data_IF_460612139127
#
_entry.id   IF_460612139127
#
_cell.length_a   1.000
_cell.length_b   1.000
_cell.length_c   1.000
_cell.angle_alpha   90.00
_cell.angle_beta   90.00
_cell.angle_gamma   90.00
#
_symmetry.space_group_name_H-M   'P 1'
#
loop_
_entity.id
_entity.type
_entity.pdbx_description
1 polymer ?
#
# COMPACT_ATOMS: atom_id res chain seq x y z
N UNK A 1 11.37 -14.62 -23.90
CA UNK A 1 11.34 -13.30 -24.53
C UNK A 1 12.14 -12.41 -23.58
N UNK A 2 13.11 -11.64 -24.76
CA UNK A 2 13.66 -10.76 -24.25
C UNK A 2 12.96 -9.33 -24.30
N UNK A 3 12.89 -8.93 -22.74
CA UNK A 3 11.73 -7.70 -22.89
C UNK A 3 12.48 -6.46 -22.09
N UNK A 4 14.13 -7.00 -22.39
CA UNK A 4 15.04 -5.52 -21.53
C UNK A 4 15.28 -4.57 -23.15
N UNK A 5 15.09 -3.59 -22.42
CA UNK A 5 15.29 -2.36 -23.74
C UNK A 5 15.89 -1.36 -22.58
N UNK A 6 16.81 -0.65 -23.37
CA UNK A 6 17.41 1.05 -23.20
C UNK A 6 16.10 1.79 -22.98
N UNK A 7 15.97 2.49 -22.14
CA UNK A 7 15.70 3.48 -21.47
C UNK A 7 16.36 5.31 -22.44
N UNK A 8 15.84 5.82 -22.66
CA UNK A 8 16.22 7.35 -23.09
C UNK A 8 15.08 8.42 -22.30
N UNK A 9 15.69 9.72 -22.23
CA UNK A 9 15.15 10.80 -21.50
C UNK A 9 13.68 11.00 -22.52
N UNK A 10 13.65 10.94 -23.80
CA UNK A 10 12.38 11.13 -24.52
C UNK A 10 11.06 9.24 -23.92
N UNK A 11 11.88 8.75 -24.05
CA UNK A 11 11.20 7.72 -23.47
C UNK A 11 10.12 7.75 -22.09
N UNK A 12 11.22 8.39 -21.23
CA UNK A 12 10.36 8.75 -19.85
C UNK A 12 9.60 9.90 -19.73
N UNK A 13 9.50 10.85 -20.73
CA UNK A 13 9.46 12.24 -20.53
C UNK A 13 7.44 11.96 -20.39
N UNK A 14 7.11 12.69 -19.39
CA UNK A 14 5.82 12.82 -18.64
C UNK A 14 5.18 12.24 -17.99
N UNK A 15 6.31 10.57 -17.85
CA UNK A 15 5.84 9.62 -16.72
C UNK A 15 5.32 10.08 -15.21
N UNK A 16 6.15 11.25 -14.67
CA UNK A 16 6.06 12.05 -13.60
C UNK A 16 4.58 12.44 -13.46
N UNK A 17 4.00 12.44 -14.63
CA UNK A 17 2.54 13.32 -14.24
C UNK A 17 1.16 12.06 -14.28
N UNK A 18 1.55 10.78 -14.16
CA UNK A 18 0.82 9.73 -14.25
C UNK A 18 0.88 8.33 -13.48
N UNK A 19 -0.24 8.00 -12.56
CA UNK A 19 -0.15 7.25 -11.98
C UNK A 19 0.32 5.63 -12.60
N UNK A 20 0.43 4.75 -11.55
CA UNK A 20 0.51 3.38 -12.30
C UNK A 20 2.22 3.53 -12.37
N UNK A 21 2.20 1.87 -13.09
CA UNK A 21 3.97 1.70 -13.69
C UNK A 21 3.89 1.48 -15.21
N UNK A 22 4.27 2.54 -15.82
CA UNK A 22 4.62 2.57 -16.96
C UNK A 22 5.56 1.12 -17.85
N UNK A 23 6.40 0.66 -16.45
CA UNK A 23 7.03 -0.57 -17.26
C UNK A 23 6.38 -1.60 -17.11
N UNK A 24 4.84 -1.33 -16.62
CA UNK A 24 4.27 -2.75 -16.15
C UNK A 24 4.58 -3.00 -14.60
N UNK A 25 4.04 -4.36 -14.11
CA UNK A 25 4.36 -4.63 -13.18
C UNK A 25 4.24 -6.36 -12.89
N UNK A 26 4.46 -7.00 -12.09
CA UNK A 26 4.44 -8.65 -11.56
C UNK A 26 4.09 -8.69 -10.27
N UNK A 27 3.16 -9.63 -10.08
CA UNK A 27 2.82 -9.27 -8.72
C UNK A 27 2.88 -10.75 -7.93
N UNK A 28 2.97 -11.82 -8.33
CA UNK A 28 3.58 -13.11 -8.25
C UNK A 28 5.11 -12.87 -7.85
N UNK A 29 5.98 -13.56 -6.79
CA UNK A 29 7.17 -13.72 -6.02
C UNK A 29 7.66 -14.70 -7.00
N UNK A 30 8.85 -14.88 -7.84
CA UNK A 30 9.13 -15.84 -8.59
C UNK A 30 9.82 -17.02 -7.58
N UNK A 31 8.87 -18.04 -8.34
CA UNK A 31 8.97 -19.54 -8.25
C UNK A 31 10.28 -20.24 -8.38
N UNK A 32 11.07 -20.96 -7.43
CA UNK A 32 12.24 -21.51 -7.47
C UNK A 32 12.89 -22.01 -9.28
N UNK A 33 11.75 -22.44 -9.80
CA UNK A 33 11.64 -22.73 -11.05
C UNK A 33 12.35 -21.87 -12.43
N UNK A 34 11.70 -20.34 -11.78
CA UNK A 34 12.08 -19.46 -12.39
C UNK A 34 13.32 -18.60 -12.12
N UNK A 35 13.82 -19.26 -11.41
CA UNK A 35 15.33 -18.57 -10.62
C UNK A 35 16.44 -19.10 -11.82
N UNK A 36 16.50 -19.90 -12.29
CA UNK A 36 17.15 -20.06 -13.57
C UNK A 36 17.62 -19.16 -14.54
N UNK A 37 16.25 -19.40 -15.09
CA UNK A 37 15.85 -18.17 -16.59
C UNK A 37 15.67 -16.90 -15.46
N UNK A 38 16.09 -16.55 -14.38
CA UNK A 38 16.05 -15.28 -13.69
C UNK A 38 17.69 -15.13 -14.16
N UNK A 39 18.36 -15.68 -13.74
CA UNK A 39 19.95 -15.58 -14.16
C UNK A 39 20.80 -15.50 -14.75
N UNK A 40 19.82 -16.23 -15.72
CA UNK A 40 20.29 -16.74 -17.25
C UNK A 40 19.97 -14.79 -18.26
N UNK A 41 18.80 -14.44 -17.50
CA UNK A 41 18.43 -13.11 -17.76
C UNK A 41 19.43 -12.28 -17.91
N UNK A 42 19.75 -12.31 -16.40
CA UNK A 42 21.09 -11.12 -15.78
C UNK A 42 22.24 -11.61 -16.07
N UNK A 43 23.01 -12.50 -16.56
CA UNK A 43 24.08 -12.88 -16.98
C UNK A 43 23.74 -12.57 -18.65
N UNK A 44 23.01 -12.84 -19.53
CA UNK A 44 22.57 -12.60 -20.81
C UNK A 44 22.70 -11.03 -21.10
N UNK A 45 22.13 -10.39 -20.24
CA UNK A 45 21.81 -8.95 -20.76
C UNK A 45 22.68 -8.21 -20.12
N UNK A 46 24.00 -8.95 -19.32
CA UNK A 46 24.99 -8.17 -18.72
C UNK A 46 24.64 -7.16 -17.34
N UNK A 47 23.56 -7.46 -16.87
CA UNK A 47 22.94 -7.11 -15.94
C UNK A 47 23.88 -6.63 -14.69
N UNK A 48 24.45 -5.66 -14.49
CA UNK A 48 25.60 -5.59 -12.79
C UNK A 48 24.71 -5.34 -11.96
N UNK A 49 23.80 -4.37 -11.76
CA UNK A 49 22.84 -4.12 -10.43
C UNK A 49 21.21 -4.25 -10.75
N UNK A 50 20.75 -4.07 -9.79
CA UNK A 50 18.97 -4.18 -9.85
C UNK A 50 18.43 -2.96 -8.94
N UNK A 51 17.77 -1.80 -9.10
CA UNK A 51 17.19 -1.19 -8.50
C UNK A 51 15.17 -1.55 -8.75
N UNK A 52 15.19 -2.03 -7.87
CA UNK A 52 13.69 -2.72 -7.68
C UNK A 52 13.02 -1.97 -6.88
N UNK A 53 11.22 -1.59 -8.15
CA UNK A 53 10.68 -0.45 -6.83
C UNK A 53 9.43 -1.37 -6.88
N UNK A 54 8.47 -1.34 -5.25
CA UNK A 54 7.60 -2.08 -5.43
C UNK A 54 6.79 -2.26 -4.14
N UNK A 55 6.18 -3.59 -3.79
CA UNK A 55 5.33 -3.69 -2.35
C UNK A 55 5.88 -4.99 -2.09
N UNK A 56 5.13 -5.08 -0.72
CA UNK A 56 5.81 -6.48 -0.31
C UNK A 56 6.40 -7.69 -0.76
N UNK A 57 5.40 -8.00 -1.79
CA UNK A 57 5.99 -9.40 -2.89
C UNK A 57 7.36 -9.23 -3.68
N UNK A 58 7.92 -7.60 -4.14
CA UNK A 58 8.96 -7.44 -4.70
C UNK A 58 10.06 -7.15 -3.24
N UNK A 59 9.81 -7.31 -2.13
CA UNK A 59 10.65 -7.50 -1.22
C UNK A 59 10.82 -8.98 -0.75
N UNK A 60 9.46 -10.08 -1.02
CA UNK A 60 9.98 -11.32 -0.54
C UNK A 60 10.64 -11.68 -1.47
N UNK A 61 10.27 -11.28 -3.33
CA UNK A 61 11.17 -11.83 -4.29
C UNK A 61 12.71 -11.54 -4.00
N UNK A 62 12.98 -10.45 -3.69
CA UNK A 62 14.76 -9.86 -3.50
C UNK A 62 15.15 -10.67 -2.49
N UNK A 63 14.41 -10.88 -1.04
CA UNK A 63 14.83 -11.85 -0.30
C UNK A 63 14.92 -13.59 -0.51
N UNK A 64 14.11 -14.07 -1.31
CA UNK A 64 14.17 -15.49 -1.82
C UNK A 64 15.78 -15.31 -2.50
N UNK A 65 15.67 -14.28 -3.73
CA UNK A 65 16.95 -14.47 -4.57
C UNK A 65 18.24 -14.62 -3.46
N UNK A 66 17.98 -13.97 -2.40
CA UNK A 66 19.00 -13.39 -2.14
C UNK A 66 19.35 -14.52 -0.62
N UNK A 67 18.56 -15.66 -0.70
CA UNK A 67 18.98 -17.07 0.35
C UNK A 67 19.61 -17.82 -0.83
N UNK A 68 18.84 -18.01 -2.46
CA UNK A 68 19.30 -18.63 -3.67
C UNK A 68 20.93 -18.11 -4.02
N UNK A 69 22.00 -17.65 -3.33
CA UNK A 69 23.38 -16.99 -3.94
C UNK A 69 24.26 -18.19 -4.05
N UNK A 70 23.96 -19.04 -3.86
CA UNK A 70 24.99 -20.36 -3.15
C UNK A 70 25.07 -21.78 -5.16
N UNK A 71 23.33 -21.25 -5.08
CA UNK A 71 22.58 -22.11 -6.58
C UNK A 71 22.82 -21.43 -7.32
N UNK A 72 22.68 -20.13 -7.81
CA UNK A 72 22.51 -19.17 -8.63
C UNK A 72 23.40 -17.16 -8.60
N UNK A 73 24.84 -17.80 -8.41
CA UNK A 73 26.00 -16.86 -8.42
C UNK A 73 25.34 -15.24 -9.29
N UNK A 74 24.41 -15.65 -10.10
CA UNK A 74 24.22 -14.45 -11.33
C UNK A 74 23.77 -13.45 -10.17
N UNK A 75 22.91 -13.69 -9.26
CA UNK A 75 21.91 -12.94 -7.98
C UNK A 75 23.25 -12.14 -7.21
N UNK A 76 24.45 -12.65 -6.93
CA UNK A 76 25.76 -11.94 -6.64
C UNK A 76 26.05 -10.41 -7.20
N UNK A 77 24.89 -9.35 -7.52
CA UNK A 77 24.83 -8.29 -7.67
C UNK A 77 24.60 -7.52 -6.70
N UNK A 78 24.48 -5.85 -6.85
CA UNK A 78 24.00 -4.85 -5.94
C UNK A 78 22.48 -5.05 -6.19
N UNK A 79 21.96 -4.94 -5.39
CA UNK A 79 20.49 -4.80 -4.82
C UNK A 79 19.82 -4.01 -4.25
N UNK A 80 18.74 -2.57 -4.77
CA UNK A 80 18.33 -1.64 -3.84
C UNK A 80 17.36 -1.67 -4.08
N UNK A 81 16.26 -1.86 -3.30
CA UNK A 81 15.03 -1.80 -3.16
C UNK A 81 14.28 -0.44 -2.26
N UNK A 82 13.21 -0.13 -3.21
CA UNK A 82 12.79 1.40 -3.36
C UNK A 82 10.99 0.81 -2.49
N UNK A 83 10.64 1.43 -1.56
CA UNK A 83 9.13 1.28 -1.33
C UNK A 83 8.15 1.79 -2.33
N UNK A 84 7.55 1.06 -2.90
CA UNK A 84 6.15 1.39 -3.52
C UNK A 84 5.04 0.72 -3.59
N UNK A 85 3.91 0.99 -2.52
CA UNK A 85 2.81 0.79 -2.11
C UNK A 85 1.86 1.71 -1.56
N UNK A 86 0.53 1.39 -1.98
CA UNK A 86 -0.88 2.18 -1.42
C UNK A 86 -0.96 1.51 0.06
N UNK A 87 -1.06 0.22 0.34
CA UNK A 87 -1.02 -0.44 1.56
C UNK A 87 0.00 0.03 2.91
N UNK A 88 1.15 0.76 2.35
CA UNK A 88 2.06 1.40 3.53
C UNK A 88 2.13 0.15 4.23
N UNK A 89 2.56 -1.43 4.05
CA UNK A 89 2.57 -2.33 4.97
C UNK A 89 3.82 -2.86 3.99
N UNK A 90 5.25 -1.69 4.30
CA UNK A 90 6.83 -2.18 3.88
C UNK A 90 7.16 -1.73 5.51
N UNK A 91 8.43 -2.60 5.61
CA UNK A 91 9.73 -2.55 6.62
C UNK A 91 10.30 -1.11 6.65
N UNK A 92 10.39 -0.45 7.30
CA UNK A 92 12.02 0.23 7.52
C UNK A 92 11.63 1.91 6.62
N UNK A 93 10.35 2.01 6.37
CA UNK A 93 9.63 2.92 5.61
C UNK A 93 8.48 3.49 6.20
N UNK A 94 8.36 5.35 6.96
CA UNK A 94 6.59 5.77 7.34
C UNK A 94 5.91 6.05 6.28
N UNK A 95 6.31 6.07 5.02
CA UNK A 95 5.72 6.26 4.18
C UNK A 95 5.78 5.69 2.95
N UNK A 96 5.21 4.67 2.13
CA UNK A 96 5.70 3.95 0.74
C UNK A 96 5.10 4.81 0.15
N UNK A 97 5.75 4.97 -1.79
CA UNK A 97 5.71 5.78 -2.99
C UNK A 97 4.21 5.44 -3.30
N UNK A 98 3.12 6.70 -3.11
CA UNK A 98 1.81 5.90 -3.71
C UNK A 98 1.16 6.05 -2.90
N UNK A 99 1.51 6.23 -1.51
CA UNK A 99 0.73 5.43 0.00
C UNK A 99 0.14 7.14 0.21
N UNK A 100 0.80 8.19 -0.16
CA UNK A 100 -0.68 9.87 0.10
C UNK A 100 -0.99 10.08 -1.04
N UNK A 101 -0.55 9.75 -2.25
CA UNK A 101 -1.71 9.64 -3.20
C UNK A 101 -2.99 9.14 -3.45
N UNK A 102 -3.29 7.65 -3.02
CA UNK A 102 -4.32 6.80 -2.66
C UNK A 102 -4.71 7.69 -1.55
N UNK A 103 -4.50 7.92 -0.40
CA UNK A 103 -4.82 8.95 0.75
C UNK A 103 -5.95 9.90 0.05
N UNK A 104 -4.91 10.73 -0.15
CA UNK A 104 -6.13 11.99 -0.96
C UNK A 104 -7.21 11.14 -2.03
N UNK A 105 -7.22 10.51 -3.08
CA UNK A 105 -8.36 9.58 -3.27
C UNK A 105 -9.20 9.10 -2.86
N UNK A 106 -8.89 8.45 -1.33
CA UNK A 106 -9.70 8.31 -0.69
C UNK A 106 -10.68 9.20 -0.09
N UNK A 107 -9.88 10.57 0.48
CA UNK A 107 -10.50 11.25 0.84
C UNK A 107 -11.72 11.94 -0.09
N UNK A 108 -10.97 12.30 -1.13
CA UNK A 108 -12.17 13.13 -2.26
C UNK A 108 -12.91 12.13 -2.38
N UNK A 109 -13.03 10.87 -2.15
CA UNK A 109 -14.07 9.95 -2.29
C UNK A 109 -15.11 9.79 -1.40
N UNK A 110 -14.60 9.83 0.19
CA UNK A 110 -15.16 10.27 0.91
C UNK A 110 -15.95 11.23 1.02
N UNK A 111 -15.36 12.15 0.84
CA UNK A 111 -16.10 13.63 0.89
C UNK A 111 -17.39 13.62 -0.07
N UNK A 112 -17.01 13.37 -0.93
CA UNK A 112 -18.42 12.96 -1.97
C UNK A 112 -19.47 11.76 -1.83
N UNK A 113 -19.16 11.12 -0.87
CA UNK A 113 -20.03 10.32 -0.29
C UNK A 113 -20.94 10.77 0.75
N UNK A 114 -20.18 11.83 1.57
CA UNK A 114 -20.92 12.67 2.59
C UNK A 114 -21.84 13.67 1.91
N UNK A 115 -21.24 14.49 0.51
CA UNK A 115 -22.02 14.85 -0.15
C UNK A 115 -23.55 14.74 -0.38
N UNK A 116 -23.36 13.38 -1.06
CA UNK A 116 -24.52 12.43 -1.39
C UNK A 116 -25.24 12.12 -0.48
N UNK A 117 -24.95 11.73 1.21
CA UNK A 117 -25.47 11.14 2.00
C UNK A 117 -26.27 12.21 3.03
N UNK A 118 -25.72 13.67 3.07
CA UNK A 118 -26.08 14.51 3.59
C UNK A 118 -27.86 15.10 3.36
N UNK A 119 -27.85 14.76 2.22
CA UNK A 119 -29.43 15.17 1.78
C UNK A 119 -30.74 14.41 2.53
N UNK A 120 -29.95 13.46 3.33
CA UNK A 120 -31.46 12.02 3.86
C UNK A 120 -30.38 11.72 4.99
N UNK A 121 -30.86 11.47 5.84
CA UNK A 121 -30.77 10.74 7.18
C UNK A 121 -30.02 9.28 6.59
N UNK A 122 -28.67 9.58 6.87
CA UNK A 122 -27.79 7.79 5.96
C UNK A 122 -26.65 7.34 6.99
N UNK A 123 -26.18 6.25 7.00
CA UNK A 123 -24.98 5.98 7.38
C UNK A 123 -24.50 5.36 6.18
N UNK A 124 -23.10 5.70 6.45
CA UNK A 124 -22.15 5.08 4.73
C UNK A 124 -21.50 3.99 5.10
N UNK A 125 -21.38 3.20 4.85
CA UNK A 125 -20.10 2.19 5.29
C UNK A 125 -19.38 1.83 4.08
N UNK A 126 -17.89 2.64 4.10
CA UNK A 126 -16.87 2.37 3.22
C UNK A 126 -15.69 2.14 3.57
N UNK A 127 -15.51 0.93 2.61
CA UNK A 127 -14.03 -0.19 2.57
C UNK A 127 -13.38 0.84 1.30
N UNK A 128 -11.95 0.57 2.25
CA UNK A 128 -10.58 0.68 1.44
C UNK A 128 -10.30 -0.29 1.48
N UNK A 129 -8.85 0.16 0.84
CA UNK A 129 -7.68 -1.23 0.50
C UNK A 129 -6.84 -0.77 1.56
N UNK A 130 -5.87 -1.96 1.51
CA UNK A 130 -4.47 -1.47 2.57
C UNK A 130 -4.18 -3.23 3.05
N UNK A 131 -4.96 -4.01 2.53
CA UNK A 131 -4.97 -5.73 3.01
C UNK A 131 -4.68 -5.45 4.25
N UNK A 132 -3.87 -6.46 5.09
CA UNK A 132 -3.37 -6.52 6.85
C UNK A 132 -2.95 -5.00 7.24
N UNK A 133 -2.94 -3.91 6.11
CA UNK A 133 -2.45 -2.55 6.91
C UNK A 133 -3.61 -1.47 6.72
N UNK A 134 -4.13 -1.53 8.28
CA UNK A 134 -5.44 -0.06 8.30
C UNK A 134 -4.73 1.02 8.15
N UNK A 135 -3.65 1.54 7.66
CA UNK A 135 -2.92 2.52 7.72
C UNK A 135 -4.25 3.90 7.14
N UNK A 136 -4.18 3.21 5.30
CA UNK A 136 -5.08 3.89 4.56
C UNK A 136 -6.38 4.06 5.07
N UNK A 137 -7.10 3.64 5.72
CA UNK A 137 -8.25 3.45 6.28
C UNK A 137 -8.57 4.17 7.74
N UNK A 138 -7.21 4.26 8.67
CA UNK A 138 -7.50 5.03 9.28
C UNK A 138 -7.34 6.26 8.96
N UNK A 139 -6.32 6.97 8.46
CA UNK A 139 -5.89 8.49 8.18
C UNK A 139 -7.01 9.21 7.40
N UNK A 140 -7.71 8.44 6.12
CA UNK A 140 -8.76 8.52 5.69
C UNK A 140 -9.59 9.16 6.65
N UNK A 141 -10.11 8.06 7.21
CA UNK A 141 -11.50 7.74 8.07
C UNK A 141 -11.08 9.50 9.36
N UNK A 142 -10.12 9.91 9.88
CA UNK A 142 -9.77 10.56 10.32
C UNK A 142 -9.68 12.19 9.72
N UNK A 143 -9.09 12.41 8.41
CA UNK A 143 -9.38 13.24 7.32
C UNK A 143 -10.42 13.15 6.79
N UNK A 144 -11.86 12.47 6.66
CA UNK A 144 -12.52 12.61 5.87
C UNK A 144 -14.11 12.72 7.71
N UNK A 145 -13.18 12.86 8.31
CA UNK A 145 -13.77 12.80 10.37
C UNK A 145 -14.96 11.81 9.89
N UNK A 146 -14.62 10.72 10.03
CA UNK A 146 -15.66 9.12 9.95
C UNK A 146 -15.95 8.91 11.44
N UNK A 147 -16.56 8.85 11.99
CA UNK A 147 -17.26 8.53 12.74
C UNK A 147 -16.32 7.35 13.59
N UNK A 148 -16.75 6.03 13.19
CA UNK A 148 -15.88 4.55 12.96
C UNK A 148 -14.69 4.06 12.20
N UNK A 149 -13.60 3.37 12.65
CA UNK A 149 -12.83 2.76 11.28
C UNK A 149 -12.78 1.31 12.16
N UNK A 150 -12.95 0.30 10.82
CA UNK A 150 -13.07 -1.11 11.54
C UNK A 150 -11.27 -1.27 10.68
N UNK A 151 -10.50 -1.61 11.95
CA UNK A 151 -9.37 -2.12 10.93
C UNK A 151 -8.83 -3.39 11.28
N UNK A 152 -7.75 -3.91 10.36
CA UNK A 152 -6.94 -5.30 10.95
C UNK A 152 -6.42 -5.54 11.50
N UNK A 153 -5.57 -4.88 12.29
CA UNK A 153 -5.05 -4.60 13.95
C UNK A 153 -5.87 -4.52 14.92
N UNK A 154 -7.40 -4.40 14.49
CA UNK A 154 -8.13 -4.70 16.16
C UNK A 154 -8.74 -5.61 15.51
N UNK A 155 -9.11 -6.50 16.73
CA UNK A 155 -9.77 -7.56 16.81
C UNK A 155 -11.41 -7.22 17.24
N UNK A 156 -12.08 -6.86 16.37
CA UNK A 156 -13.12 -6.43 16.56
C UNK A 156 -14.06 -7.58 17.16
N UNK A 157 -14.89 -7.32 17.69
CA UNK A 157 -16.13 -8.32 18.68
C UNK A 157 -17.43 -7.54 17.74
N UNK A 158 -18.33 -8.80 17.72
CA UNK A 158 -19.54 -8.82 17.77
C UNK A 158 -20.34 -7.89 18.66
N UNK A 159 -19.91 -8.18 20.11
CA UNK A 159 -19.90 -7.03 21.21
C UNK A 159 -19.98 -5.85 20.84
N UNK A 160 -19.00 -5.79 19.85
CA UNK A 160 -18.52 -3.39 19.96
C UNK A 160 -19.21 -3.61 18.79
N UNK A 161 -19.39 -4.55 17.86
CA UNK A 161 -20.42 -3.97 16.68
C UNK A 161 -21.50 -3.37 17.40
N UNK A 162 -22.38 -4.48 18.03
CA UNK A 162 -23.64 -4.48 18.58
C UNK A 162 -23.64 -2.93 19.36
N UNK A 163 -22.54 -2.75 20.58
CA UNK A 163 -22.85 -1.49 20.69
C UNK A 163 -22.47 0.10 19.76
N UNK A 164 -21.39 -0.36 18.93
CA UNK A 164 -21.38 1.03 17.43
C UNK A 164 -23.10 0.90 17.29
N UNK A 165 -23.44 0.43 16.74
CA UNK A 165 -25.20 -0.28 15.96
C UNK A 165 -26.36 0.87 17.41
N UNK A 166 -25.97 0.37 18.73
CA UNK A 166 -26.64 1.50 19.40
C UNK A 166 -26.00 2.99 19.63
N UNK A 167 -25.07 3.18 19.83
CA UNK A 167 -24.49 4.41 19.46
C UNK A 167 -24.79 5.12 18.29
N UNK A 168 -25.14 4.58 17.11
CA UNK A 168 -25.22 5.14 15.84
C UNK A 168 -26.43 5.58 15.78
N UNK A 169 -27.43 4.50 16.14
CA UNK A 169 -29.11 4.71 16.65
C UNK A 169 -29.04 6.34 17.17
N UNK A 170 -28.70 6.14 18.53
CA UNK A 170 -28.63 7.33 19.28
C UNK A 170 -28.31 8.44 19.00
N UNK A 171 -27.51 8.43 18.12
CA UNK A 171 -26.74 9.77 17.02
C UNK A 171 -27.73 10.42 16.23
N UNK A 172 -28.12 9.51 15.92
CA UNK A 172 -29.31 9.66 14.51
C UNK A 172 -30.87 10.28 15.16
N UNK A 173 -31.14 9.68 16.30
CA UNK A 173 -31.79 10.40 17.48
C UNK A 173 -31.89 11.51 17.98
N UNK A 174 -30.75 12.20 18.64
CA UNK A 174 -30.26 13.43 18.27
C UNK A 174 -30.22 14.38 17.40
N UNK A 175 -30.38 13.85 16.33
CA UNK A 175 -30.85 14.71 14.73
C UNK A 175 -29.38 14.89 14.03
N UNK A 176 -28.59 14.24 14.39
CA UNK A 176 -27.53 13.98 12.85
C UNK A 176 -28.46 13.40 11.95
N UNK A 177 -27.65 13.03 10.88
CA UNK A 177 -28.25 13.51 9.47
C UNK A 177 -27.51 12.45 8.56
N UNK A 178 -25.82 12.10 8.88
CA UNK A 178 -25.10 11.46 8.48
C UNK A 178 -23.97 11.22 9.45
N UNK A 179 -23.81 9.68 8.79
CA UNK A 179 -22.72 8.97 9.83
C UNK A 179 -21.59 7.99 9.25
N UNK A 180 -20.58 8.40 9.09
CA UNK A 180 -19.50 7.80 7.95
C UNK A 180 -18.48 6.20 8.93
N UNK A 181 -18.75 5.64 8.37
CA UNK A 181 -17.85 4.03 8.50
C UNK A 181 -17.05 3.74 8.03
N UNK A 182 -15.79 4.08 8.13
CA UNK A 182 -14.53 2.90 7.54
C UNK A 182 -14.53 1.62 7.45
N UNK A 183 -14.01 1.02 6.64
CA UNK A 183 -13.35 -0.57 6.97
C UNK A 183 -12.34 -0.66 5.87
N UNK A 184 -11.39 -1.44 7.09
CA UNK A 184 -10.29 -2.14 5.96
C UNK A 184 -11.27 -3.39 5.30
N UNK A 185 -10.49 -3.20 3.51
CA UNK A 185 -10.99 -4.52 3.19
C UNK A 185 -10.75 -6.03 3.47
N UNK A 186 -9.64 -6.17 4.68
CA UNK A 186 -9.22 -7.48 5.31
C UNK A 186 -9.27 -7.03 7.10
N UNK A 187 -10.06 -6.01 7.35
CA UNK A 187 -10.12 -5.68 9.04
C UNK A 187 -10.93 -7.16 9.69
N UNK A 188 -11.66 -8.24 9.19
CA UNK A 188 -11.96 -9.60 9.76
C UNK A 188 -12.29 -10.34 8.45
N UNK A 189 -12.70 -12.04 8.86
CA UNK A 189 -13.33 -12.54 7.84
C UNK A 189 -14.19 -12.97 7.76
N UNK A 190 -14.77 -12.40 9.24
CA UNK A 190 -16.47 -13.04 8.71
C UNK A 190 -17.45 -10.87 9.21
N UNK A 191 -16.87 -10.16 10.08
CA UNK A 191 -17.24 -9.06 9.92
C UNK A 191 -16.55 -8.03 8.80
N UNK A 192 -16.80 -8.34 7.47
CA UNK A 192 -16.95 -7.17 6.79
C UNK A 192 -17.56 -6.39 6.49
N UNK A 193 -17.56 -5.70 5.62
CA UNK A 193 -18.59 -4.36 4.97
C UNK A 193 -19.93 -4.67 5.14
N UNK A 194 -20.14 -5.55 4.39
CA UNK A 194 -21.66 -6.22 4.11
C UNK A 194 -22.06 -6.58 5.49
N UNK A 195 -22.06 -6.91 6.12
CA UNK A 195 -22.18 -7.82 7.24
C UNK A 195 -21.94 -6.40 8.37
N UNK A 196 -21.58 -5.56 8.64
CA UNK A 196 -21.78 -4.31 9.44
C UNK A 196 -23.30 -3.71 8.56
N UNK A 197 -22.94 -3.57 7.16
CA UNK A 197 -23.71 -2.79 6.65
C UNK A 197 -25.13 -3.20 6.80
N UNK A 198 -25.63 -4.39 7.07
CA UNK A 198 -26.39 -5.40 7.53
C UNK A 198 -26.85 -5.24 8.54
N UNK A 199 -25.82 -4.95 10.06
CA UNK A 199 -26.29 -4.64 11.19
C UNK A 199 -26.78 -3.80 11.85
N UNK A 200 -26.19 -3.02 11.23
CA UNK A 200 -26.77 -1.38 11.19
C UNK A 200 -28.13 -1.03 10.44
N UNK A 201 -28.42 -1.31 9.45
CA UNK A 201 -29.54 -1.42 8.90
C UNK A 201 -31.06 -1.72 9.87
N UNK A 202 -30.43 -3.07 10.10
CA UNK A 202 -31.33 -3.83 10.95
C UNK A 202 -31.63 -3.51 12.10
N UNK A 203 -30.75 -2.40 12.85
CA UNK A 203 -31.20 -2.10 14.14
C UNK A 203 -31.15 -0.73 13.94
N UNK A 204 -31.71 -0.40 12.59
CA UNK A 204 -32.05 1.31 12.58
C UNK A 204 -33.22 1.64 12.89
N UNK A 205 -34.18 0.55 12.77
CA UNK A 205 -35.36 1.02 13.29
C UNK A 205 -36.21 1.64 12.21
N UNK A 206 -35.98 1.57 11.12
CA UNK A 206 -36.23 2.77 9.98
C UNK A 206 -35.94 4.03 10.13
N UNK A 207 -35.00 4.36 11.29
CA UNK A 207 -34.99 6.05 11.31
C UNK A 207 -34.04 6.33 10.48
N UNK A 208 -32.83 5.88 9.97
CA UNK A 208 -31.77 5.82 8.32
C UNK A 208 -32.29 4.64 7.96
N UNK A 209 -31.13 4.97 6.45
CA UNK A 209 -30.87 4.35 5.60
C UNK A 209 -29.65 3.78 5.92
N UNK A 210 -29.05 2.75 5.94
CA UNK A 210 -27.62 2.48 5.14
C UNK A 210 -27.24 2.11 4.05
N UNK A 211 -25.98 2.65 3.75
CA UNK A 211 -25.60 2.41 2.71
C UNK A 211 -23.91 2.20 2.29
N UNK A 212 -23.47 1.15 1.65
CA UNK A 212 -22.31 0.41 1.15
C UNK A 212 -21.39 0.50 0.15
N UNK A 213 -20.10 0.85 0.15
CA UNK A 213 -19.46 0.79 -1.14
C UNK A 213 -18.11 0.33 -0.86
N UNK A 214 -17.57 -0.40 -1.86
CA UNK A 214 -16.07 -0.70 -1.71
C UNK A 214 -15.55 0.18 -2.74
N UNK A 215 -14.57 1.52 -2.27
CA UNK A 215 -13.97 2.44 -2.98
C UNK A 215 -12.70 1.96 -4.27
N UNK A 216 -12.10 0.68 -3.68
CA UNK A 216 -11.58 -0.21 -4.56
C UNK A 216 -10.24 0.37 -5.24
N UNK A 217 -9.76 -0.56 -6.36
CA UNK A 217 -8.94 0.59 -7.66
C UNK A 217 -8.92 2.02 -7.73
N UNK A 218 -10.09 2.98 -7.04
CA UNK A 218 -10.29 4.01 -7.13
C UNK A 218 -9.08 4.88 -6.20
N UNK A 219 -8.75 4.18 -5.03
CA UNK A 219 -7.37 4.55 -4.75
C UNK A 219 -6.27 4.30 -5.20
N UNK A 220 -5.83 3.37 -6.26
CA UNK A 220 -4.85 3.36 -7.21
C UNK A 220 -4.57 4.05 -8.10
N UNK A 221 -5.73 4.96 -8.77
CA UNK A 221 -5.40 5.62 -9.96
C UNK A 221 -5.10 7.57 -9.46
N UNK A 222 -5.08 8.25 -10.61
CA UNK A 222 -5.14 9.51 -10.65
C UNK A 222 -3.73 9.88 -10.39
N UNK A 223 -3.66 11.92 -10.85
CA UNK A 223 -2.64 11.57 -10.76
C UNK A 223 -1.10 11.93 -9.52
N UNK A 224 0.14 11.73 -9.10
CA UNK A 224 0.61 11.47 -7.99
C UNK A 224 0.99 12.49 -7.45
N UNK A 225 0.35 12.67 -6.35
CA UNK A 225 0.52 13.97 -4.95
C UNK A 225 2.19 14.76 -5.02
N UNK A 226 2.58 15.87 -5.06
CA UNK A 226 3.41 16.74 -4.73
C UNK A 226 4.60 15.87 -3.69
N UNK A 227 3.87 15.02 -2.63
CA UNK A 227 4.96 14.38 -1.35
C UNK A 227 5.09 13.62 -2.18
N UNK A 228 4.63 12.39 -3.05
CA UNK A 228 4.76 11.27 -3.53
C UNK A 228 5.66 11.49 -4.86
N UNK A 229 5.93 12.27 -5.44
CA UNK A 229 6.59 12.79 -6.18
C UNK A 229 7.99 13.28 -5.89
N UNK A 230 7.96 14.22 -4.40
CA UNK A 230 9.27 14.16 -3.84
C UNK A 230 9.81 13.41 -3.19
N UNK A 231 8.75 12.26 -2.32
CA UNK A 231 9.41 11.31 -1.84
C UNK A 231 10.14 10.52 -3.02
N UNK A 232 9.66 10.07 -3.88
CA UNK A 232 10.07 9.06 -5.10
C UNK A 232 11.38 9.74 -5.70
N UNK A 233 11.95 10.70 -5.74
CA UNK A 233 12.76 11.50 -6.36
C UNK A 233 13.90 11.00 -4.94
N UNK A 234 13.32 11.61 -4.12
CA UNK A 234 14.46 11.24 -2.56
C UNK A 234 15.17 9.87 -2.79
N UNK A 235 14.15 8.91 -3.04
CA UNK A 235 14.47 7.82 -2.46
C UNK A 235 15.46 7.03 -3.59
N UNK A 236 15.25 7.69 -4.92
CA UNK A 236 15.90 6.89 -6.02
C UNK A 236 16.96 7.41 -6.11
N UNK A 237 17.17 8.77 -5.46
CA UNK A 237 18.51 9.41 -5.60
C UNK A 237 19.36 8.96 -4.86
N UNK A 238 18.44 8.69 -2.88
CA UNK A 238 19.77 8.00 -2.31
C UNK A 238 19.93 6.33 -2.51
N UNK A 239 18.91 5.76 -3.43
CA UNK A 239 19.34 4.32 -3.80
C UNK A 239 19.86 3.94 -5.33
N UNK A 240 20.41 5.40 -6.15
CA UNK A 240 21.21 5.58 -6.72
C UNK A 240 22.87 5.77 -5.97
N UNK A 241 22.83 6.50 -5.43
CA UNK A 241 23.98 6.39 -3.97
C UNK A 241 24.48 5.24 -3.47
N UNK A 242 23.75 4.38 -3.06
CA UNK A 242 23.99 3.15 -2.62
C UNK A 242 24.29 2.12 -3.34
N UNK A 243 23.82 2.22 -4.80
CA UNK A 243 24.72 1.20 -5.85
C UNK A 243 26.19 2.00 -6.27
N UNK A 244 26.53 3.26 -6.47
CA UNK A 244 27.30 3.84 -6.34
C UNK A 244 28.70 3.52 -5.82
N UNK A 245 27.75 3.91 -4.35
CA UNK A 245 28.77 3.15 -2.86
C UNK A 245 29.54 1.81 -3.64
N UNK A 246 28.08 0.93 -3.07
CA UNK A 246 28.46 -0.59 -3.32
C UNK A 246 29.73 -0.93 -4.93
N UNK A 247 29.71 -0.56 -6.08
CA UNK A 247 30.75 -0.64 -7.15
C UNK A 247 31.68 0.09 -6.99
N UNK A 248 31.67 1.25 -6.06
CA UNK A 248 33.12 1.79 -5.62
C UNK A 248 33.81 0.67 -4.98
N UNK A 249 32.81 -0.02 -3.65
CA UNK A 249 33.45 -0.96 -2.39
C UNK A 249 33.73 -2.43 -2.93
N UNK A 250 33.53 -2.64 -4.40
CA UNK A 250 32.96 -4.57 -4.94
C UNK A 250 32.34 -4.63 -3.75
N UNK A 251 31.03 -4.60 -3.29
CA UNK A 251 29.90 -4.80 -2.78
C UNK A 251 29.36 -5.53 -3.50
N UNK A 252 28.45 -6.68 -3.07
CA UNK A 252 26.96 -6.84 -4.01
C UNK A 252 26.14 -7.70 -2.61
N UNK A 253 25.65 -6.29 -2.11
CA UNK A 253 24.33 -6.75 -1.05
C UNK A 253 23.05 -6.11 -1.52
N UNK A 254 22.02 -6.94 -1.15
CA UNK A 254 20.90 -6.66 -1.18
C UNK A 254 20.28 -5.78 -0.07
N UNK A 255 19.72 -4.52 -0.20
CA UNK A 255 19.33 -4.08 0.91
C UNK A 255 17.78 -3.15 0.51
N UNK A 256 17.10 -2.81 1.82
CA UNK A 256 15.84 -1.72 1.22
C UNK A 256 16.12 -0.36 1.84
N UNK A 257 15.85 0.72 1.25
CA UNK A 257 15.54 2.21 1.77
C UNK A 257 14.29 2.40 1.99
N UNK A 258 14.02 3.61 2.97
CA UNK A 258 12.94 4.24 3.57
C UNK A 258 13.16 5.69 4.42
N UNK A 259 12.20 6.55 4.06
CA UNK A 259 12.43 7.31 4.99
C UNK A 259 12.10 7.20 6.48
N UNK A 260 12.47 7.55 7.67
CA UNK A 260 11.68 7.59 8.73
C UNK A 260 12.70 8.84 9.34
N UNK A 261 11.90 9.68 10.06
CA UNK A 261 12.04 10.89 10.36
C UNK A 261 12.90 11.75 9.92
N UNK A 262 12.09 11.78 8.29
CA UNK A 262 12.89 12.48 7.82
C UNK A 262 14.01 12.57 6.97
N UNK A 263 14.77 10.95 7.22
CA UNK A 263 15.89 10.45 7.28
C UNK A 263 15.79 9.31 6.23
N UNK A 264 17.19 9.33 5.43
CA UNK A 264 16.25 8.14 4.35
C UNK A 264 17.61 7.37 4.90
N UNK A 265 17.17 5.93 4.88
CA UNK A 265 18.25 4.86 6.17
C UNK A 265 17.93 3.66 4.97
N UNK A 266 19.59 2.97 4.64
CA UNK A 266 19.43 1.79 4.42
C UNK A 266 19.63 0.97 4.69
N UNK A 267 18.85 -0.34 4.98
CA UNK A 267 19.25 -1.50 5.92
C UNK A 267 19.12 -3.25 5.19
N UNK A 268 19.76 -3.73 5.12
CA UNK A 268 20.15 -5.42 4.52
C UNK A 268 18.80 -6.03 4.88
N UNK A 269 18.15 -6.71 3.61
CA UNK A 269 17.04 -7.27 3.34
C UNK A 269 17.00 -8.76 4.12
N UNK A 270 18.23 -9.08 4.57
CA UNK A 270 18.08 -10.22 5.45
C UNK A 270 17.67 -9.81 6.81
N UNK A 271 17.84 -8.88 7.31
CA UNK A 271 17.15 -8.25 8.75
C UNK A 271 15.27 -7.83 7.91
N UNK A 272 15.01 -7.80 7.25
CA UNK A 272 13.20 -6.84 7.18
C UNK A 272 12.03 -7.78 7.87
N UNK A 273 12.72 -9.09 8.11
CA UNK A 273 11.70 -9.46 8.80
C UNK A 273 11.46 -9.27 10.24
N UNK A 274 12.73 -8.80 10.80
CA UNK A 274 12.87 -8.06 12.45
C UNK A 274 11.84 -7.11 12.42
N UNK A 275 11.85 -6.79 11.27
CA UNK A 275 11.10 -5.20 11.45
C UNK A 275 9.55 -5.13 10.84
N UNK A 276 9.19 -6.76 10.32
CA UNK A 276 8.08 -6.74 10.04
C UNK A 276 6.92 -6.91 11.49
N UNK A 277 5.85 -6.80 11.37
CA UNK A 277 5.05 -7.28 12.65
C UNK A 277 4.41 -8.18 11.72
N UNK A 278 4.47 -10.07 11.46
CA UNK A 278 4.03 -10.89 11.08
C UNK A 278 3.09 -11.56 11.74
N UNK A 279 2.48 -10.45 12.99
CA UNK A 279 0.98 -11.42 13.64
C UNK A 279 -0.46 -10.81 13.19
#
# INVERSE_FOLDING_TARGET
DNQVRELTWDDVEGWAFHGGAELGTRRPVPSVNEYYALGRAIERNEIDALLVVGGLNAYLAVKEMTSELDRYPAFRIPIVLVPASIDNNLPGAELAIGTDTALNNAVWALDRIKESAAASKRCFVAELMGRRCGYLTLMSGIASGAEYAYLNEENTTLAEIDEDAHRLRETFEAGRRLFLVVVNEEADAHYNREFLANVFEAESDGLYDVRSSALGHLQQGGAPSPYDRLLATRLVFAALGELDSQFSQGRSQAVYIGDVDNTIQVRPVDRMFDDLDMA
#
